data_IF_308587563988
#
_entry.id   IF_308587563988
#
_cell.length_a   1.000
_cell.length_b   1.000
_cell.length_c   1.000
_cell.angle_alpha   90.00
_cell.angle_beta   90.00
_cell.angle_gamma   90.00
#
_symmetry.space_group_name_H-M   'P 1'
#
loop_
_entity.id
_entity.type
_entity.pdbx_description
1 polymer ?
#
# COMPACT_ATOMS: atom_id res chain seq x y z
N UNK A 1 13.07 -1.49 8.21
CA UNK A 1 12.35 -2.03 6.80
C UNK A 1 11.96 -3.42 6.48
N UNK A 2 10.85 -3.84 6.05
CA UNK A 2 10.63 -5.24 5.44
C UNK A 2 12.57 -6.56 5.55
N UNK A 3 12.97 -6.06 4.14
CA UNK A 3 14.09 -6.40 4.27
C UNK A 3 14.98 -6.93 5.20
N UNK A 4 15.24 -5.62 5.77
CA UNK A 4 16.18 -5.68 6.82
C UNK A 4 15.57 -6.92 7.71
N UNK A 5 14.23 -6.96 8.28
CA UNK A 5 13.38 -7.86 9.00
C UNK A 5 13.58 -9.46 8.88
N UNK A 6 13.55 -9.55 7.38
CA UNK A 6 13.79 -11.00 7.09
C UNK A 6 15.02 -11.20 6.62
N UNK A 7 16.17 -9.98 6.67
CA UNK A 7 17.73 -10.91 6.83
C UNK A 7 17.98 -11.73 7.78
N UNK A 8 17.47 -10.62 9.01
CA UNK A 8 17.77 -10.64 11.03
C UNK A 8 16.80 -12.02 10.87
N UNK A 9 16.19 -12.29 10.77
CA UNK A 9 15.31 -13.25 11.61
C UNK A 9 16.07 -14.55 11.73
N UNK A 10 17.25 -15.65 10.90
CA UNK A 10 17.61 -16.06 10.85
C UNK A 10 18.30 -15.94 12.20
N UNK A 11 19.71 -15.08 11.84
CA UNK A 11 20.20 -14.36 12.94
C UNK A 11 19.95 -14.29 14.09
N UNK A 12 18.49 -13.55 14.56
CA UNK A 12 18.02 -13.35 15.96
C UNK A 12 17.80 -14.82 16.24
N UNK A 13 17.57 -16.15 15.55
CA UNK A 13 17.10 -17.35 15.74
C UNK A 13 18.27 -18.06 16.64
N UNK A 14 19.31 -18.06 15.90
CA UNK A 14 20.39 -18.58 16.34
C UNK A 14 21.18 -18.03 17.34
N UNK A 15 20.96 -16.61 17.41
CA UNK A 15 22.15 -16.09 18.25
C UNK A 15 20.98 -15.60 20.39
N UNK A 16 19.30 -15.56 19.79
CA UNK A 16 18.53 -15.24 20.63
C UNK A 16 18.08 -16.81 21.12
N UNK A 17 17.84 -17.63 19.95
CA UNK A 17 17.30 -19.50 20.43
C UNK A 17 18.02 -20.49 20.97
N UNK A 18 19.65 -19.99 20.49
CA UNK A 18 20.47 -21.18 20.74
C UNK A 18 20.52 -22.25 19.81
N UNK A 19 20.15 -21.92 18.78
CA UNK A 19 20.45 -22.71 17.44
C UNK A 19 21.57 -22.58 16.82
N UNK A 20 22.03 -23.38 16.19
CA UNK A 20 23.15 -23.56 15.48
C UNK A 20 23.05 -22.71 13.86
N UNK A 21 22.34 -23.18 12.89
CA UNK A 21 21.97 -22.43 12.14
C UNK A 21 20.30 -22.72 11.89
N UNK A 22 19.99 -21.57 11.09
CA UNK A 22 18.82 -21.05 10.81
C UNK A 22 18.31 -20.62 9.21
N UNK A 23 17.56 -20.68 8.63
CA UNK A 23 17.27 -20.22 7.39
C UNK A 23 15.51 -19.56 7.46
N UNK A 24 15.19 -18.71 6.63
CA UNK A 24 13.95 -18.00 5.89
C UNK A 24 13.65 -18.31 4.69
N UNK A 25 12.68 -18.92 4.65
CA UNK A 25 12.03 -19.21 3.27
C UNK A 25 10.84 -18.30 2.91
N UNK A 26 10.65 -18.10 1.25
CA UNK A 26 9.27 -16.89 1.29
C UNK A 26 8.80 -18.05 0.44
N UNK A 27 7.12 -18.09 0.18
CA UNK A 27 6.41 -18.46 -0.92
C UNK A 27 6.59 -17.77 -1.42
N UNK A 28 6.39 -17.89 -2.44
CA UNK A 28 6.35 -17.33 -3.99
C UNK A 28 5.95 -18.40 -5.03
N UNK A 29 4.35 -17.74 -5.52
CA UNK A 29 3.74 -18.42 -6.70
C UNK A 29 3.80 -20.15 -6.76
N UNK A 30 3.76 -20.91 -5.01
CA UNK A 30 3.54 -22.07 -5.25
C UNK A 30 5.16 -22.88 -5.06
N UNK A 31 6.51 -21.98 -4.81
CA UNK A 31 7.37 -22.22 -4.81
C UNK A 31 8.18 -21.94 -3.22
N UNK A 32 9.09 -22.76 -2.97
CA UNK A 32 9.99 -22.12 -1.91
C UNK A 32 10.92 -21.19 -2.10
N UNK A 33 11.71 -20.30 -2.27
CA UNK A 33 12.51 -19.19 -2.23
C UNK A 33 13.51 -19.14 -1.01
N UNK A 34 14.40 -19.69 -0.69
CA UNK A 34 14.93 -19.03 0.25
C UNK A 34 15.63 -17.56 0.45
N UNK A 35 15.21 -17.00 1.39
CA UNK A 35 15.45 -15.28 1.34
C UNK A 35 16.67 -14.87 2.11
N UNK A 36 16.70 -16.14 3.16
CA UNK A 36 17.93 -16.08 4.04
C UNK A 36 18.45 -17.20 4.91
N UNK A 37 19.66 -17.06 5.23
CA UNK A 37 20.50 -17.77 5.82
C UNK A 37 21.41 -17.37 7.39
N UNK A 38 21.57 -17.93 8.31
CA UNK A 38 22.76 -17.20 9.09
C UNK A 38 23.11 -18.69 10.24
N UNK A 39 24.28 -19.04 9.71
CA UNK A 39 25.18 -20.88 10.25
C UNK A 39 26.29 -19.60 10.98
N UNK A 40 26.19 -18.55 11.94
CA UNK A 40 27.26 -18.33 13.19
C UNK A 40 28.24 -17.56 12.87
N UNK A 41 29.24 -18.41 12.53
CA UNK A 41 30.34 -17.62 12.11
C UNK A 41 31.07 -18.39 10.90
N UNK A 42 30.11 -19.66 10.26
CA UNK A 42 30.09 -20.00 9.13
C UNK A 42 29.09 -19.37 7.65
N UNK A 43 29.52 -17.71 7.49
CA UNK A 43 29.23 -17.06 6.70
C UNK A 43 28.99 -17.53 5.37
N UNK A 44 30.05 -18.14 5.08
CA UNK A 44 30.37 -18.71 3.98
C UNK A 44 29.65 -19.54 3.22
N UNK A 45 29.11 -20.94 3.96
CA UNK A 45 28.11 -21.85 4.33
C UNK A 45 27.00 -21.37 3.88
N UNK A 46 26.40 -20.08 4.86
CA UNK A 46 25.45 -19.75 4.76
C UNK A 46 25.08 -18.79 3.53
N UNK A 47 25.94 -18.07 2.60
CA UNK A 47 25.60 -17.47 1.43
C UNK A 47 25.50 -18.67 -0.02
N UNK A 48 26.60 -19.41 0.36
CA UNK A 48 26.24 -21.13 -0.12
C UNK A 48 25.41 -21.96 -0.08
N UNK A 49 24.59 -21.68 0.82
CA UNK A 49 22.81 -22.42 1.13
C UNK A 49 22.00 -21.55 0.26
N UNK A 50 21.86 -20.24 0.53
CA UNK A 50 20.74 -19.59 -0.19
C UNK A 50 21.13 -19.38 -1.80
N UNK A 51 22.46 -19.63 -2.13
CA UNK A 51 22.58 -19.87 -3.66
C UNK A 51 21.58 -21.01 -4.13
N UNK A 52 22.82 -22.11 -3.44
CA UNK A 52 22.05 -23.58 -4.36
C UNK A 52 20.61 -23.69 -3.78
N UNK A 53 20.12 -23.30 -2.51
CA UNK A 53 18.59 -23.41 -2.71
C UNK A 53 17.74 -22.95 -3.48
N UNK A 54 18.42 -21.46 -3.89
CA UNK A 54 17.48 -20.56 -4.61
C UNK A 54 17.56 -20.90 -6.70
N UNK A 55 18.28 -21.79 -6.67
CA UNK A 55 18.43 -22.60 -7.59
C UNK A 55 17.54 -23.45 -8.12
N UNK A 56 17.56 -24.53 -6.85
CA UNK A 56 16.53 -25.61 -6.99
C UNK A 56 15.17 -24.97 -6.39
N UNK A 57 14.75 -24.14 -5.99
CA UNK A 57 13.97 -23.61 -5.59
C UNK A 57 12.36 -24.85 -5.64
N UNK A 58 12.63 -25.32 -4.78
CA UNK A 58 11.34 -26.68 -4.78
C UNK A 58 9.96 -25.99 -4.76
N UNK A 59 9.33 -26.92 -5.84
CA UNK A 59 7.92 -26.43 -5.83
C UNK A 59 6.99 -27.38 -4.38
N UNK A 60 6.06 -26.65 -3.60
CA UNK A 60 5.10 -27.11 -2.73
C UNK A 60 4.49 -27.81 -2.99
N UNK A 61 5.03 -29.19 -3.29
CA UNK A 61 4.00 -30.50 -3.87
C UNK A 61 3.46 -30.95 -2.48
N UNK A 62 2.39 -31.89 -2.85
CA UNK A 62 2.12 -32.79 -1.73
C UNK A 62 2.26 -33.30 -0.70
N UNK A 63 3.75 -34.08 -0.94
CA UNK A 63 4.30 -34.67 -0.66
C UNK A 63 5.27 -34.16 0.62
N UNK A 64 5.56 -32.74 0.06
CA UNK A 64 6.66 -32.25 1.03
C UNK A 64 5.85 -31.55 2.59
N UNK A 65 6.80 -31.72 3.51
CA UNK A 65 5.97 -31.36 5.11
C UNK A 65 5.61 -30.03 5.02
N UNK A 66 6.36 -28.77 4.58
CA UNK A 66 5.75 -27.73 4.49
C UNK A 66 4.01 -27.36 3.92
N UNK A 67 4.06 -28.06 2.96
CA UNK A 67 2.81 -28.42 2.51
C UNK A 67 1.83 -28.65 3.55
N UNK A 68 1.94 -30.17 4.57
CA UNK A 68 1.52 -30.63 5.25
C UNK A 68 1.08 -29.41 6.77
N UNK A 69 2.56 -28.16 6.89
CA UNK A 69 2.50 -27.23 7.56
C UNK A 69 1.58 -25.76 7.42
N UNK A 70 1.52 -25.85 5.98
CA UNK A 70 0.51 -24.95 5.69
C UNK A 70 -1.11 -25.34 5.59
N UNK A 71 -1.36 -26.54 5.92
CA UNK A 71 -2.30 -27.31 5.61
C UNK A 71 -3.09 -27.25 7.38
N UNK A 72 -2.26 -27.48 8.22
CA UNK A 72 -2.12 -27.92 9.42
C UNK A 72 -2.25 -26.70 10.56
N UNK A 73 -1.72 -25.65 9.75
CA UNK A 73 -1.29 -24.46 10.55
C UNK A 73 -0.54 -25.35 12.06
N UNK A 74 0.19 -25.49 11.80
CA UNK A 74 1.31 -26.03 13.06
C UNK A 74 3.01 -26.23 11.99
N UNK A 75 4.22 -26.28 13.31
CA UNK A 75 4.77 -26.70 13.29
C UNK A 75 5.57 -28.27 13.04
N UNK A 76 6.75 -28.56 13.00
CA UNK A 76 6.81 -29.34 12.62
C UNK A 76 8.90 -29.76 13.25
N UNK A 77 8.70 -31.01 13.77
CA UNK A 77 10.07 -31.85 14.21
C UNK A 77 9.94 -32.63 13.39
N UNK A 78 11.35 -32.81 12.58
CA UNK A 78 12.31 -33.96 11.83
C UNK A 78 13.21 -34.24 12.49
N UNK A 79 13.16 -35.43 13.27
CA UNK A 79 14.39 -36.22 13.61
C UNK A 79 15.52 -36.86 13.07
N UNK A 80 14.97 -37.06 11.86
CA UNK A 80 15.90 -37.86 11.12
C UNK A 80 15.48 -37.32 9.97
N UNK A 81 16.07 -36.43 9.23
CA UNK A 81 15.86 -35.57 7.92
C UNK A 81 16.24 -36.37 6.80
N UNK A 82 17.71 -37.30 6.73
CA UNK A 82 17.93 -38.62 5.86
C UNK A 82 17.20 -39.19 5.26
N UNK A 83 16.64 -39.73 5.88
CA UNK A 83 15.17 -40.99 5.97
C UNK A 83 13.57 -41.03 5.86
N UNK A 84 13.38 -39.29 6.26
CA UNK A 84 11.99 -38.47 5.85
C UNK A 84 11.91 -38.01 4.57
N UNK A 85 10.63 -39.23 3.80
CA UNK A 85 10.27 -38.93 2.20
C UNK A 85 9.62 -37.73 2.38
N UNK A 86 9.68 -36.74 3.32
CA UNK A 86 8.42 -35.50 3.59
C UNK A 86 9.44 -34.13 3.15
N UNK A 87 10.91 -34.51 2.98
CA UNK A 87 11.67 -33.25 3.23
C UNK A 87 12.26 -33.13 1.75
N UNK A 88 12.85 -31.89 1.42
CA UNK A 88 13.52 -32.11 0.20
C UNK A 88 15.12 -32.36 0.04
N UNK A 89 14.83 -33.42 -0.41
CA UNK A 89 15.93 -34.13 -0.58
C UNK A 89 17.44 -33.43 -1.02
N UNK A 90 17.22 -32.56 -2.25
CA UNK A 90 18.69 -32.11 -2.67
C UNK A 90 19.05 -30.77 -1.72
N UNK A 91 18.31 -30.33 -0.69
CA UNK A 91 18.23 -29.01 0.59
C UNK A 91 18.94 -29.77 1.63
N UNK A 92 18.32 -31.12 1.77
CA UNK A 92 19.08 -31.90 3.46
C UNK A 92 20.33 -32.40 2.82
N UNK A 93 20.62 -32.77 1.90
CA UNK A 93 22.15 -33.34 0.93
C UNK A 93 22.99 -32.58 1.07
N UNK A 94 22.72 -31.21 0.91
CA UNK A 94 23.54 -30.22 0.51
C UNK A 94 24.05 -29.24 2.09
N UNK A 95 23.11 -29.20 2.96
CA UNK A 95 23.39 -28.51 3.66
C UNK A 95 23.60 -29.50 5.20
N UNK A 96 24.01 -31.22 4.82
CA UNK A 96 24.13 -32.00 5.82
C UNK A 96 23.10 -32.05 7.03
N UNK A 97 22.03 -31.61 6.99
CA UNK A 97 20.86 -31.61 8.03
C UNK A 97 20.58 -32.46 8.22
N UNK A 98 21.03 -33.41 9.74
CA UNK A 98 20.49 -34.63 9.98
C UNK A 98 18.90 -35.05 10.50
N UNK A 99 18.81 -32.84 11.62
CA UNK A 99 17.49 -33.45 12.05
C UNK A 99 17.13 -31.69 12.49
N UNK A 100 15.97 -31.47 12.19
CA UNK A 100 15.73 -29.72 12.22
C UNK A 100 14.15 -29.77 12.66
N UNK A 101 13.98 -28.84 13.37
CA UNK A 101 12.66 -28.03 12.96
C UNK A 101 11.60 -26.57 12.20
N UNK A 102 11.20 -26.70 11.68
CA UNK A 102 10.18 -25.74 10.74
C UNK A 102 9.04 -25.26 11.62
N UNK A 103 8.84 -23.66 11.25
CA UNK A 103 7.33 -23.28 11.68
C UNK A 103 7.20 -22.58 10.53
N UNK A 104 5.85 -22.57 9.96
CA UNK A 104 5.14 -21.53 8.89
C UNK A 104 5.09 -20.22 9.57
N UNK A 105 5.49 -19.22 8.83
CA UNK A 105 5.05 -17.91 9.06
C UNK A 105 4.21 -17.21 8.45
N UNK A 106 2.72 -16.75 9.33
CA UNK A 106 1.88 -16.65 8.87
C UNK A 106 1.21 -15.33 9.52
N UNK A 107 1.24 -14.10 9.04
CA UNK A 107 0.86 -12.59 9.73
C UNK A 107 -0.53 -12.92 10.25
N UNK A 108 -1.27 -13.14 8.37
CA UNK A 108 -2.84 -12.83 8.65
C UNK A 108 -3.42 -14.12 8.76
N UNK A 109 -2.70 -15.33 9.13
CA UNK A 109 -3.71 -16.81 8.67
C UNK A 109 -3.25 -17.89 7.56
N UNK A 110 -2.33 -16.25 6.60
CA UNK A 110 -1.58 -16.85 5.41
C UNK A 110 -0.39 -17.16 5.85
N UNK A 111 0.06 -18.70 5.27
CA UNK A 111 1.08 -18.75 5.08
C UNK A 111 1.93 -18.17 4.18
N UNK A 112 3.02 -17.11 4.65
CA UNK A 112 3.70 -16.45 3.62
C UNK A 112 5.49 -16.80 3.55
N UNK A 113 5.64 -17.76 4.24
CA UNK A 113 7.09 -18.23 4.48
C UNK A 113 7.09 -19.30 5.34
N UNK A 114 8.71 -19.65 6.05
CA UNK A 114 8.86 -20.94 6.89
C UNK A 114 9.87 -20.26 7.15
N UNK A 115 9.97 -20.77 8.45
CA UNK A 115 11.64 -21.05 9.68
C UNK A 115 12.08 -22.38 9.96
N UNK A 116 13.09 -22.32 9.58
CA UNK A 116 13.62 -23.63 9.57
C UNK A 116 14.96 -23.23 10.18
N UNK A 117 15.24 -24.27 11.91
CA UNK A 117 16.59 -24.26 12.18
C UNK A 117 16.99 -25.31 12.60
N UNK A 118 18.32 -25.57 12.90
CA UNK A 118 18.74 -27.09 13.94
C UNK A 118 19.89 -26.54 14.43
N UNK A 119 20.21 -27.48 14.67
CA UNK A 119 21.83 -27.74 15.88
C UNK A 119 23.00 -28.48 15.19
N UNK A 120 23.09 -28.70 13.64
CA UNK A 120 24.07 -29.21 13.27
C UNK A 120 25.57 -29.12 13.79
N UNK A 121 26.19 -28.30 14.13
CA UNK A 121 27.25 -27.74 15.01
C UNK A 121 27.44 -28.01 16.25
N UNK A 122 26.82 -28.03 16.85
CA UNK A 122 26.70 -28.62 18.26
C UNK A 122 26.65 -30.14 18.50
N UNK A 123 26.25 -30.94 17.36
CA UNK A 123 26.02 -32.66 17.45
C UNK A 123 24.73 -32.62 18.04
N UNK A 124 23.98 -31.63 18.35
CA UNK A 124 22.14 -31.76 19.05
C UNK A 124 21.67 -32.42 18.11
N UNK A 125 20.38 -33.65 18.84
CA UNK A 125 19.44 -33.90 17.96
C UNK A 125 17.94 -32.29 18.31
N UNK A 126 17.73 -31.78 17.39
CA UNK A 126 16.58 -31.12 18.22
C UNK A 126 15.43 -32.07 18.37
N UNK A 127 14.42 -31.50 19.50
CA UNK A 127 13.16 -31.67 20.13
C UNK A 127 12.32 -31.40 20.10
N UNK A 128 11.05 -31.12 20.71
CA UNK A 128 9.86 -30.83 21.13
C UNK A 128 10.02 -29.29 21.26
N UNK A 129 10.61 -28.70 22.76
CA UNK A 129 11.14 -27.69 22.91
C UNK A 129 11.65 -26.63 21.94
N UNK A 130 12.70 -27.29 21.02
CA UNK A 130 13.14 -26.35 19.89
C UNK A 130 12.27 -26.19 18.69
N UNK A 131 11.21 -27.04 18.30
CA UNK A 131 10.18 -26.83 17.53
C UNK A 131 9.52 -26.15 18.38
N UNK A 132 8.85 -26.07 19.28
CA UNK A 132 7.89 -25.18 20.12
C UNK A 132 8.38 -23.18 20.27
N UNK A 133 9.85 -23.35 20.19
CA UNK A 133 10.77 -22.24 20.20
C UNK A 133 10.74 -21.36 19.15
N UNK A 134 10.76 -22.24 18.04
CA UNK A 134 11.07 -21.81 16.43
C UNK A 134 9.33 -21.29 16.32
N UNK A 135 8.60 -22.21 16.48
CA UNK A 135 6.87 -21.44 16.82
C UNK A 135 6.79 -20.52 17.23
N UNK A 136 7.11 -20.19 18.44
CA UNK A 136 6.68 -18.76 19.54
C UNK A 136 7.43 -17.81 18.24
N UNK A 137 8.49 -17.92 18.12
CA UNK A 137 9.42 -17.41 16.92
C UNK A 137 8.46 -16.89 16.06
N UNK A 138 8.36 -17.72 15.19
CA UNK A 138 7.88 -17.46 13.61
C UNK A 138 6.55 -16.60 13.67
N UNK A 139 5.57 -16.69 15.41
CA UNK A 139 4.31 -15.92 15.17
C UNK A 139 4.79 -14.86 15.96
N UNK A 140 5.69 -14.42 16.79
CA UNK A 140 6.10 -13.15 16.66
C UNK A 140 6.89 -12.86 15.44
N UNK A 141 7.65 -13.20 14.78
CA UNK A 141 8.24 -12.10 13.58
C UNK A 141 6.84 -11.98 12.55
N UNK A 142 6.07 -13.12 12.56
CA UNK A 142 4.89 -12.53 11.60
C UNK A 142 4.45 -11.51 12.09
N UNK A 143 3.97 -10.77 13.19
CA UNK A 143 3.42 -9.88 13.59
C UNK A 143 4.25 -8.71 13.37
N UNK A 144 5.62 -9.15 13.41
CA UNK A 144 6.85 -7.73 13.05
C UNK A 144 6.81 -7.51 11.86
N UNK A 145 6.95 -8.59 11.13
CA UNK A 145 6.53 -8.55 9.54
C UNK A 145 5.26 -7.28 8.96
N UNK A 146 4.47 -8.03 9.47
CA UNK A 146 2.77 -7.49 9.23
C UNK A 146 2.79 -6.09 9.65
N UNK A 147 3.27 -5.18 10.76
CA UNK A 147 3.65 -4.46 11.32
C UNK A 147 4.56 -3.44 10.43
N UNK A 148 5.77 -3.91 10.06
CA UNK A 148 6.42 -3.12 9.24
C UNK A 148 6.11 -3.33 7.94
N UNK A 149 5.38 -4.14 6.84
CA UNK A 149 4.30 -4.26 6.03
C UNK A 149 3.38 -2.70 6.23
N UNK A 150 2.95 -2.46 6.86
CA UNK A 150 1.54 -1.58 7.10
C UNK A 150 2.50 -0.15 6.99
N UNK A 151 3.59 -0.27 8.10
CA UNK A 151 3.87 1.08 8.03
C UNK A 151 4.91 1.26 6.80
N UNK A 152 4.96 0.50 5.71
CA UNK A 152 5.81 1.03 4.62
C UNK A 152 4.85 0.99 3.92
N UNK A 153 3.79 0.82 3.63
CA UNK A 153 3.21 1.08 2.70
C UNK A 153 2.03 2.50 3.49
N UNK A 154 2.08 3.10 4.47
CA UNK A 154 1.43 4.31 5.39
C UNK A 154 2.30 5.21 4.87
N UNK A 155 3.82 4.97 4.75
CA UNK A 155 4.46 5.79 4.18
C UNK A 155 4.85 6.22 2.68
N UNK A 156 4.76 5.29 2.19
CA UNK A 156 4.43 5.07 0.64
C UNK A 156 3.22 6.30 0.20
N UNK A 157 2.30 6.10 1.14
CA UNK A 157 0.83 6.37 0.85
C UNK A 157 1.23 8.07 1.09
N UNK A 158 2.01 8.64 2.64
CA UNK A 158 1.99 9.57 2.79
C UNK A 158 2.71 10.65 1.80
N UNK A 159 4.02 10.09 1.23
CA UNK A 159 4.66 10.25 0.02
C UNK A 159 4.05 11.23 -0.98
N UNK A 160 3.31 9.82 -1.56
CA UNK A 160 2.14 10.44 -2.66
C UNK A 160 1.38 11.61 -2.13
N UNK A 161 0.76 11.98 -1.05
CA UNK A 161 -0.13 12.47 -0.74
C UNK A 161 0.98 14.02 -0.85
N UNK A 162 2.03 13.84 -0.28
CA UNK A 162 2.55 15.52 -0.39
C UNK A 162 3.06 15.64 -1.75
N UNK A 163 3.30 14.52 -2.47
CA UNK A 163 3.95 15.05 -3.59
C UNK A 163 2.78 15.77 -4.12
N UNK A 164 1.54 15.23 -4.64
CA UNK A 164 0.28 15.76 -4.95
C UNK A 164 -0.04 17.19 -4.54
N UNK A 165 -0.12 17.48 -3.34
CA UNK A 165 0.13 18.32 -2.69
C UNK A 165 1.18 19.92 -3.13
N UNK A 166 2.47 19.26 -2.91
CA UNK A 166 3.74 19.90 -3.53
C UNK A 166 3.37 20.13 -5.10
N UNK A 167 2.64 19.41 -6.09
CA UNK A 167 2.35 19.78 -7.45
C UNK A 167 1.03 20.50 -7.37
N UNK A 168 0.21 21.01 -6.40
CA UNK A 168 -0.73 21.70 -6.69
C UNK A 168 -0.47 22.83 -6.33
N UNK A 169 0.40 23.09 -5.21
CA UNK A 169 0.96 24.50 -4.69
C UNK A 169 1.48 25.35 -5.65
N UNK A 170 2.30 24.34 -6.78
CA UNK A 170 3.52 25.23 -7.34
C UNK A 170 2.51 25.22 -9.00
N UNK A 171 1.41 25.14 -9.30
CA UNK A 171 0.35 24.65 -9.98
C UNK A 171 -0.40 26.21 -9.96
N UNK A 172 -0.83 26.36 -8.74
CA UNK A 172 -1.16 27.43 -7.80
C UNK A 172 -0.45 28.90 -8.03
N UNK A 173 1.06 28.38 -8.20
CA UNK A 173 1.73 29.47 -7.96
C UNK A 173 2.40 29.80 -9.38
N UNK A 174 1.98 29.36 -10.16
CA UNK A 174 2.39 29.27 -11.46
C UNK A 174 1.34 30.01 -11.98
N UNK A 175 -0.22 30.07 -12.02
CA UNK A 175 -1.30 30.79 -12.00
C UNK A 175 -1.35 31.89 -11.64
N UNK A 176 -1.11 32.25 -10.31
CA UNK A 176 -0.56 33.80 -9.34
C UNK A 176 0.31 34.47 -10.58
N UNK A 177 1.35 33.68 -10.76
CA UNK A 177 2.31 34.33 -11.70
C UNK A 177 1.74 34.94 -12.87
N UNK A 178 1.24 33.70 -13.68
CA UNK A 178 0.63 34.50 -15.41
C UNK A 178 -0.26 35.73 -14.98
N UNK A 179 -1.34 35.44 -14.05
CA UNK A 179 -2.16 36.65 -13.58
C UNK A 179 -1.38 37.99 -13.33
N UNK A 180 -0.17 37.75 -12.55
CA UNK A 180 0.46 38.95 -12.47
C UNK A 180 1.51 39.47 -13.57
N UNK A 181 1.72 38.76 -14.71
CA UNK A 181 2.32 38.94 -15.36
C UNK A 181 1.37 39.82 -16.69
N UNK A 182 0.19 39.37 -17.03
CA UNK A 182 -1.38 39.81 -17.38
C UNK A 182 -1.76 41.26 -16.60
N UNK A 183 -1.19 41.57 -15.52
CA UNK A 183 -1.64 42.83 -14.99
C UNK A 183 -0.26 43.53 -15.57
N UNK A 184 0.78 43.56 -15.87
CA UNK A 184 1.92 44.43 -16.11
C UNK A 184 1.81 44.79 -17.54
N UNK A 185 0.95 44.23 -18.30
CA UNK A 185 0.79 44.81 -19.92
C UNK A 185 0.00 45.92 -19.29
N UNK A 186 0.24 47.07 -20.12
CA UNK A 186 -0.30 48.23 -20.06
C UNK A 186 -1.53 48.29 -20.51
N UNK A 187 -2.34 48.58 -19.90
CA UNK A 187 -4.28 49.14 -21.15
C UNK A 187 -3.75 48.84 -22.16
N UNK A 188 -4.09 48.32 -23.07
CA UNK A 188 -4.02 48.72 -24.26
C UNK A 188 -5.68 48.31 -24.53
N UNK A 189 -5.93 49.50 -25.28
CA UNK A 189 -7.36 50.05 -25.72
C UNK A 189 -8.41 48.37 -25.76
N UNK A 190 -9.34 48.74 -24.74
CA UNK A 190 -10.12 47.72 -24.42
C UNK A 190 -10.78 47.16 -25.87
N UNK A 191 -9.97 46.42 -26.55
CA UNK A 191 -10.86 45.73 -27.70
C UNK A 191 -12.31 45.62 -28.19
N UNK A 192 -13.25 46.01 -28.53
CA UNK A 192 -14.57 45.54 -28.99
C UNK A 192 -15.37 44.21 -28.44
N UNK A 193 -14.27 43.29 -28.38
CA UNK A 193 -14.33 41.89 -28.17
C UNK A 193 -14.39 41.55 -26.24
N UNK A 194 -13.72 41.78 -25.91
CA UNK A 194 -13.51 42.30 -24.53
C UNK A 194 -14.82 42.73 -24.08
N UNK A 195 -15.34 43.87 -24.40
CA UNK A 195 -16.83 44.18 -23.52
C UNK A 195 -17.61 43.28 -24.14
N UNK A 196 -17.72 42.31 -25.68
CA UNK A 196 -18.81 41.92 -25.44
C UNK A 196 -18.61 40.48 -24.63
N UNK A 197 -17.80 39.95 -23.82
CA UNK A 197 -17.35 39.12 -23.27
C UNK A 197 -17.75 39.35 -21.36
N UNK A 198 -17.56 40.48 -21.15
CA UNK A 198 -18.46 40.72 -19.68
C UNK A 198 -19.70 41.14 -19.79
N UNK A 199 -20.61 41.42 -21.03
CA UNK A 199 -22.08 41.39 -21.17
C UNK A 199 -22.43 40.62 -21.18
N UNK A 200 -21.99 38.86 -22.15
CA UNK A 200 -22.16 38.46 -22.26
C UNK A 200 -22.52 37.30 -20.73
N UNK A 201 -21.05 37.75 -19.85
CA UNK A 201 -21.30 37.15 -18.59
C UNK A 201 -22.19 37.82 -17.63
N UNK A 202 -22.44 39.03 -17.84
CA UNK A 202 -23.16 39.85 -16.50
C UNK A 202 -24.91 39.16 -17.12
N UNK A 203 -24.56 39.44 -18.31
CA UNK A 203 -25.96 38.61 -18.93
C UNK A 203 -26.71 37.21 -18.78
N UNK A 204 -25.53 36.04 -18.15
CA UNK A 204 -25.83 34.66 -17.95
C UNK A 204 -26.46 34.67 -16.47
N UNK A 205 -25.52 35.46 -15.67
CA UNK A 205 -25.94 35.92 -14.10
C UNK A 205 -27.41 36.16 -13.94
N UNK A 206 -27.50 37.26 -14.77
CA UNK A 206 -29.00 38.19 -14.88
C UNK A 206 -30.17 36.92 -15.14
N UNK A 207 -29.75 35.88 -15.95
CA UNK A 207 -30.94 34.62 -15.96
C UNK A 207 -31.57 33.57 -15.45
N UNK A 208 -30.44 33.87 -13.50
CA UNK A 208 -30.63 33.13 -12.59
C UNK A 208 -31.39 33.40 -11.67
N UNK A 209 -32.43 32.99 -11.12
CA UNK A 209 -33.25 33.52 -10.02
C UNK A 209 -32.32 33.73 -8.47
N UNK A 210 -32.51 34.75 -7.96
CA UNK A 210 -31.44 34.50 -6.64
C UNK A 210 -31.60 33.52 -6.19
N UNK A 211 -32.48 32.78 -6.01
CA UNK A 211 -32.50 31.58 -5.64
C UNK A 211 -31.54 30.23 -6.47
N UNK A 212 -31.80 30.41 -7.19
CA UNK A 212 -30.80 29.96 -8.29
C UNK A 212 -29.48 29.97 -8.27
N UNK A 213 -28.98 31.54 -7.82
CA UNK A 213 -27.59 31.69 -7.74
C UNK A 213 -27.06 31.08 -6.47
N UNK A 214 -27.87 31.41 -5.21
CA UNK A 214 -27.50 30.90 -3.68
C UNK A 214 -27.29 28.84 -4.25
N UNK A 215 -28.36 28.64 -4.98
CA UNK A 215 -27.95 27.00 -5.20
C UNK A 215 -26.96 27.15 -5.89
N UNK A 216 -26.49 27.58 -7.09
CA UNK A 216 -25.25 27.33 -7.46
C UNK A 216 -23.94 27.77 -6.95
N UNK A 217 -24.08 29.00 -6.14
CA UNK A 217 -22.96 28.95 -5.34
C UNK A 217 -22.87 27.99 -4.36
N UNK A 218 -23.38 27.15 -3.38
CA UNK A 218 -23.57 26.48 -3.02
C UNK A 218 -23.23 24.91 -3.17
N UNK A 219 -23.37 24.87 -4.12
CA UNK A 219 -23.03 23.58 -5.86
C UNK A 219 -21.29 23.67 -5.93
N UNK A 220 -21.16 25.14 -6.26
CA UNK A 220 -19.71 25.56 -6.31
C UNK A 220 -18.61 25.31 -5.08
N UNK A 221 -19.40 25.46 -4.13
CA UNK A 221 -18.66 25.36 -2.60
C UNK A 221 -18.90 23.56 -2.59
N UNK A 222 -19.00 22.86 -2.86
CA UNK A 222 -18.93 20.96 -3.16
C UNK A 222 -20.25 20.82 -2.25
N UNK A 223 -21.39 21.65 -2.14
CA UNK A 223 -22.15 21.06 -1.05
C UNK A 223 -23.38 19.73 -1.98
N UNK A 224 -23.27 18.62 -1.00
CA UNK A 224 -24.56 17.95 -1.39
C UNK A 224 -26.18 18.29 -1.57
N UNK A 225 -26.85 18.06 -2.25
CA UNK A 225 -28.34 18.21 -2.43
C UNK A 225 -28.84 18.43 -1.02
N UNK A 226 -28.37 17.42 0.02
CA UNK A 226 -29.38 17.37 1.33
C UNK A 226 -28.44 18.59 1.99
N UNK A 227 -27.36 18.53 2.07
CA UNK A 227 -26.56 19.63 2.54
C UNK A 227 -26.75 21.23 2.13
N UNK A 228 -27.50 21.37 1.14
CA UNK A 228 -27.81 22.74 0.13
C UNK A 228 -29.59 22.53 0.62
N UNK A 229 -30.48 21.86 0.80
CA UNK A 229 -31.52 21.96 1.74
C UNK A 229 -31.66 22.66 2.81
N UNK A 230 -30.62 21.72 3.79
CA UNK A 230 -30.82 22.00 5.53
C UNK A 230 -29.97 23.54 5.52
N UNK A 231 -29.11 23.79 4.39
CA UNK A 231 -28.94 25.26 4.72
C UNK A 231 -29.45 26.33 4.11
N UNK A 232 -30.03 26.08 3.10
CA UNK A 232 -31.61 26.78 2.64
C UNK A 232 -32.91 26.54 3.52
N UNK A 233 -33.19 25.94 4.17
CA UNK A 233 -34.15 25.31 4.60
C UNK A 233 -35.33 24.94 4.10
N UNK A 234 -35.10 24.44 2.94
CA UNK A 234 -36.16 23.41 1.80
C UNK A 234 -35.67 22.01 1.33
N UNK A 235 -36.39 21.52 1.01
CA UNK A 235 -36.86 20.16 0.89
C UNK A 235 -35.49 19.73 -0.44
N UNK A 236 -34.87 18.48 -0.06
CA UNK A 236 -33.65 18.06 -1.10
C UNK A 236 -34.98 17.76 -2.74
N UNK A 237 -35.67 17.63 -2.54
CA UNK A 237 -36.44 17.22 -3.89
C UNK A 237 -36.33 18.45 -4.71
N UNK A 238 -37.05 19.77 -3.67
CA UNK A 238 -36.85 21.37 -4.35
C UNK A 238 -35.69 21.85 -4.69
N UNK A 239 -34.48 21.52 -4.09
CA UNK A 239 -33.16 21.54 -3.99
C UNK A 239 -32.83 20.94 -5.82
N UNK A 240 -32.68 19.66 -5.95
CA UNK A 240 -32.98 19.01 -6.96
C UNK A 240 -33.38 19.90 -8.67
N UNK A 241 -34.54 19.82 -8.11
CA UNK A 241 -35.92 21.12 -9.20
C UNK A 241 -34.88 22.13 -9.35
N UNK A 242 -34.10 22.94 -8.23
CA UNK A 242 -33.49 24.05 -8.73
C UNK A 242 -31.96 23.67 -9.43
N UNK A 243 -31.37 22.63 -8.90
CA UNK A 243 -30.17 21.97 -9.49
C UNK A 243 -30.61 21.95 -11.27
N UNK A 244 -31.93 21.26 -11.27
CA UNK A 244 -31.85 21.19 -13.03
C UNK A 244 -31.99 22.17 -13.71
N UNK A 245 -32.87 23.03 -12.98
CA UNK A 245 -33.31 24.45 -14.07
C UNK A 245 -31.74 25.40 -14.15
N UNK A 246 -30.71 25.19 -12.89
CA UNK A 246 -29.53 26.01 -12.95
C UNK A 246 -28.63 25.27 -13.96
N UNK A 247 -28.47 24.27 -14.52
CA UNK A 247 -27.69 23.44 -15.38
C UNK A 247 -28.26 23.82 -16.85
N UNK A 248 -29.70 23.16 -16.76
CA UNK A 248 -30.58 24.03 -17.72
C UNK A 248 -29.94 25.75 -18.69
N UNK A 249 -30.12 26.46 -17.64
CA UNK A 249 -29.95 27.54 -18.03
C UNK A 249 -28.66 28.06 -17.97
N UNK A 250 -27.52 27.37 -17.50
CA UNK A 250 -26.10 27.51 -17.99
C UNK A 250 -25.42 26.89 -18.86
N UNK A 251 -26.55 25.78 -19.58
CA UNK A 251 -26.50 25.29 -20.16
C UNK A 251 -24.95 24.06 -20.22
N UNK A 252 -24.90 23.59 -18.37
CA UNK A 252 -24.18 22.36 -18.19
C UNK A 252 -24.82 21.10 -18.15
N UNK A 253 -23.70 19.97 -18.69
CA UNK A 253 -24.39 18.63 -18.52
C UNK A 253 -24.31 17.66 -17.16
N UNK A 254 -23.54 18.50 -16.57
CA UNK A 254 -23.24 18.18 -15.09
C UNK A 254 -22.84 19.17 -14.21
N UNK A 255 -22.91 18.31 -13.06
CA UNK A 255 -22.88 19.67 -11.60
C UNK A 255 -21.47 20.22 -11.44
N UNK A 256 -20.64 19.50 -12.02
CA UNK A 256 -18.94 20.02 -11.94
C UNK A 256 -18.89 21.03 -12.82
N UNK A 257 -19.27 21.04 -14.07
CA UNK A 257 -19.43 22.26 -15.04
C UNK A 257 -20.09 23.24 -14.91
N UNK A 258 -21.52 22.63 -14.39
CA UNK A 258 -22.22 24.31 -13.65
C UNK A 258 -21.33 24.86 -12.76
N UNK A 259 -20.70 24.66 -11.50
CA UNK A 259 -19.22 24.85 -10.84
C UNK A 259 -18.57 25.51 -11.27
N UNK A 260 -17.90 25.13 -12.35
CA UNK A 260 -16.59 25.82 -12.99
C UNK A 260 -17.44 27.11 -13.86
N UNK A 261 -17.96 26.95 -14.34
CA UNK A 261 -19.04 27.92 -15.50
C UNK A 261 -19.04 29.00 -13.52
N UNK A 262 -19.58 28.85 -12.68
CA UNK A 262 -19.66 29.86 -11.29
C UNK A 262 -18.37 30.32 -11.01
N UNK A 263 -17.40 29.43 -10.76
CA UNK A 263 -15.99 29.91 -10.46
C UNK A 263 -15.79 31.06 -11.15
N UNK A 264 -15.36 30.74 -12.37
CA UNK A 264 -15.00 31.69 -13.69
C UNK A 264 -16.17 33.02 -13.81
N UNK A 265 -17.15 33.04 -13.64
CA UNK A 265 -17.86 33.77 -13.63
C UNK A 265 -17.41 34.84 -12.47
N UNK A 266 -17.31 34.61 -11.08
CA UNK A 266 -17.52 35.13 -9.90
C UNK A 266 -16.31 35.79 -9.82
N UNK A 267 -14.65 35.24 -10.43
CA UNK A 267 -13.32 35.76 -10.74
C UNK A 267 -13.42 36.58 -11.54
N UNK A 268 -13.96 36.92 -12.83
CA UNK A 268 -14.16 38.15 -13.28
C UNK A 268 -15.11 39.43 -12.65
N UNK A 269 -16.13 39.24 -11.54
CA UNK A 269 -16.36 40.14 -10.80
C UNK A 269 -15.47 41.36 -9.72
N UNK A 270 -13.88 40.93 -9.30
CA UNK A 270 -13.12 40.65 -8.42
C UNK A 270 -12.13 41.61 -9.38
N UNK A 271 -12.18 42.50 -10.65
CA UNK A 271 -11.03 42.66 -11.37
C UNK A 271 -11.67 43.98 -11.38
#
# INVERSE_FOLDING_TARGET
>A
DVATIVDRAPREMVESCGFDRAVLFRVHDGTMVMESAYFGDDREGAEKMVAFAQAVAPPLDHMLLETQMIRRHAPALVTDARNDPRVNRPIIDFSLTHSYVAAPIMPTGKVIGFLHADRLYSGRTVDEIDRDTVWAFAEGFGYAYERTVLLERMRRQHAEVRRALASADEAVRALQDADLDLRKIEPVERSPAAQSLADIQTRVLSMLTRREVEVLRLMAAGRTNQQIADELVISAGTVKSHVKRVLRKLRATNRAEAASAYVRLAIGQQG
#
